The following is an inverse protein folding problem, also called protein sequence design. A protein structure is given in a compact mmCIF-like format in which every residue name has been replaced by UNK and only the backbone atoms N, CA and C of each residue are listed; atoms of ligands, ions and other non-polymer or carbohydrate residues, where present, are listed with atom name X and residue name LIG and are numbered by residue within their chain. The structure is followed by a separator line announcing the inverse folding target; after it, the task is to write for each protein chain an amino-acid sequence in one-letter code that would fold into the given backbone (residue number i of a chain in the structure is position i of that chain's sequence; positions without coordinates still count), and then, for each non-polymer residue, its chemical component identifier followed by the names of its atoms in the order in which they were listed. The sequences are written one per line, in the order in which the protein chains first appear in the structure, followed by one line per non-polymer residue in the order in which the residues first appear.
data_IF_601372607334
#
_entry.id   IF_601372607334
#
_cell.length_a   1.000
_cell.length_b   1.000
_cell.length_c   1.000
_cell.angle_alpha   90.00
_cell.angle_beta   90.00
_cell.angle_gamma   90.00
#
_symmetry.space_group_name_H-M   'P 1'
#
loop_
_entity.id
_entity.type
_entity.pdbx_description
1 polymer ?
#
# COMPACT_ATOMS: atom_id res chain seq x y z
N UNK A 1 -5.58 -5.44 14.05
CA UNK A 1 -4.92 -4.38 14.54
C UNK A 1 -4.65 -3.59 12.67
N UNK A 2 -5.33 -2.35 12.79
CA UNK A 2 -5.79 -1.07 12.00
C UNK A 2 -4.50 -0.26 11.74
N UNK A 3 -4.36 0.20 10.87
CA UNK A 3 -2.63 1.20 10.58
C UNK A 3 -3.34 1.79 9.47
N UNK A 4 -2.79 3.34 9.73
CA UNK A 4 -3.46 4.63 8.78
C UNK A 4 -1.96 5.13 8.57
N UNK A 5 -1.69 5.25 7.16
CA UNK A 5 -0.49 5.47 6.68
C UNK A 5 -0.71 6.85 5.59
N UNK A 6 0.07 8.01 5.99
CA UNK A 6 0.09 9.22 5.37
C UNK A 6 0.87 8.94 4.12
N UNK A 7 0.49 8.88 2.84
CA UNK A 7 1.43 8.78 1.87
C UNK A 7 2.48 10.09 1.16
N UNK A 8 3.73 10.16 0.64
CA UNK A 8 4.36 11.36 0.03
C UNK A 8 4.89 10.77 -0.84
N UNK A 9 4.98 12.05 -2.33
CA UNK A 9 5.39 11.78 -3.36
C UNK A 9 4.44 11.30 -4.62
N UNK A 10 2.95 10.96 -3.89
CA UNK A 10 2.19 10.07 -4.49
C UNK A 10 0.95 10.80 -5.01
N UNK A 11 0.08 10.25 -5.66
CA UNK A 11 -1.17 11.13 -6.30
C UNK A 11 -2.40 10.80 -4.93
N UNK A 12 -2.09 9.57 -4.31
CA UNK A 12 -2.64 9.00 -3.04
C UNK A 12 -2.24 9.92 -1.62
N UNK A 13 -3.12 10.16 -0.65
CA UNK A 13 -3.27 10.61 0.27
C UNK A 13 -2.29 10.10 1.54
N UNK A 14 -3.40 9.02 1.31
CA UNK A 14 -3.87 8.01 2.68
C UNK A 14 -3.95 6.97 2.72
N UNK A 15 -3.17 5.73 3.31
CA UNK A 15 -3.36 4.39 3.09
C UNK A 15 -4.02 3.97 4.23
N UNK A 16 -4.99 3.38 4.32
CA UNK A 16 -5.64 2.58 5.54
C UNK A 16 -5.68 0.79 5.62
N UNK A 17 -5.66 -0.06 6.43
CA UNK A 17 -5.67 -1.53 6.42
C UNK A 17 -5.43 -2.03 7.48
N UNK A 18 -5.82 -3.28 7.42
CA UNK A 18 -6.24 -4.11 8.91
C UNK A 18 -5.11 -4.71 8.58
N UNK A 19 -4.31 -5.48 10.06
CA UNK A 19 -3.17 -6.64 9.59
C UNK A 19 -4.23 -7.69 11.02
N UNK A 20 -3.78 -9.00 10.38
CA UNK A 20 -4.44 -10.14 10.94
C UNK A 20 -3.66 -10.95 10.29
N UNK A 21 -2.89 -12.10 11.68
CA UNK A 21 -2.44 -13.11 11.36
C UNK A 21 -0.80 -12.57 10.28
N UNK A 22 -0.45 -11.47 10.46
CA UNK A 22 0.29 -11.17 9.58
C UNK A 22 -0.22 -11.29 7.88
N UNK A 23 -1.35 -10.98 8.10
CA UNK A 23 -2.05 -10.92 6.91
C UNK A 23 -2.77 -9.18 6.58
N UNK A 24 -2.82 -8.89 5.37
CA UNK A 24 -3.25 -7.42 4.97
C UNK A 24 -4.81 -7.65 4.56
N UNK A 25 -5.85 -6.84 5.31
CA UNK A 25 -7.57 -6.76 4.96
C UNK A 25 -7.71 -5.36 4.69
N UNK A 26 -9.05 -4.92 4.30
CA UNK A 26 -9.47 -3.99 3.89
C UNK A 26 -8.56 -2.80 3.76
N UNK A 27 -7.40 -3.27 2.68
CA UNK A 27 -6.66 -1.97 2.34
C UNK A 27 -7.51 -0.81 1.09
N UNK A 28 -7.25 0.01 1.61
CA UNK A 28 -8.43 1.59 1.27
C UNK A 28 -6.90 2.37 0.96
N UNK A 29 -7.13 2.87 -0.11
CA UNK A 29 -5.96 4.13 -0.91
C UNK A 29 -7.51 5.56 -1.21
N UNK A 30 -6.98 6.59 -0.50
CA UNK A 30 -7.64 7.55 -0.34
C UNK A 30 -7.24 8.77 -1.62
N UNK A 31 -8.06 8.89 -2.63
CA UNK A 31 -7.14 9.46 -3.25
C UNK A 31 -6.10 8.88 -4.35
N UNK A 32 -5.47 9.63 -5.79
CA UNK A 32 -4.72 8.68 -6.74
C UNK A 32 -5.63 8.27 -7.31
N UNK A 33 -4.99 7.20 -8.54
CA UNK A 33 -5.90 7.08 -9.88
C UNK A 33 -6.48 5.82 -9.32
N UNK A 34 -7.49 5.90 -8.93
CA UNK A 34 -8.96 4.83 -8.70
C UNK A 34 -8.67 3.40 -8.73
N UNK A 35 -8.80 3.42 -10.56
CA UNK A 35 -8.32 1.60 -10.69
C UNK A 35 -7.34 0.93 -10.24
N UNK A 36 -6.14 1.42 -10.22
CA UNK A 36 -4.96 0.92 -10.09
C UNK A 36 -4.85 0.85 -8.84
N UNK A 37 -5.11 1.59 -7.72
CA UNK A 37 -5.69 1.42 -6.45
C UNK A 37 -6.53 0.80 -5.79
N UNK A 38 -7.42 0.34 -6.69
CA UNK A 38 -8.27 -0.62 -6.09
C UNK A 38 -7.80 -1.89 -6.98
N UNK A 39 -7.23 -2.38 -8.25
CA UNK A 39 -6.54 -3.34 -8.33
C UNK A 39 -5.13 -3.79 -7.34
N UNK A 40 -4.79 -2.83 -7.04
CA UNK A 40 -3.57 -3.38 -5.90
C UNK A 40 -4.31 -3.52 -4.30
N UNK A 41 -5.50 -3.05 -4.16
CA UNK A 41 -6.05 -3.99 -3.10
C UNK A 41 -6.61 -5.21 -2.91
N UNK A 42 -7.05 -5.01 -4.21
CA UNK A 42 -7.84 -6.80 -4.09
C UNK A 42 -6.65 -7.46 -4.68
N UNK A 43 -5.85 -7.33 -4.91
CA UNK A 43 -4.64 -8.29 -4.74
C UNK A 43 -4.11 -8.78 -3.90
N UNK A 44 -3.56 -7.72 -2.84
CA UNK A 44 -2.94 -7.56 -1.56
C UNK A 44 -4.29 -8.05 -0.67
N UNK A 45 -5.34 -8.04 -0.72
CA UNK A 45 -6.22 -8.84 0.12
C UNK A 45 -5.78 -10.29 0.59
N UNK A 46 -5.95 -10.34 1.90
CA UNK A 46 -5.17 -11.49 2.61
C UNK A 46 -3.91 -12.14 2.21
N UNK A 47 -3.31 -11.26 1.82
CA UNK A 47 -1.81 -11.22 1.67
C UNK A 47 -0.73 -11.43 2.58
N UNK A 48 0.44 -12.09 2.60
CA UNK A 48 1.48 -11.91 3.71
C UNK A 48 1.89 -10.92 3.82
N UNK A 49 2.20 -9.64 4.86
CA UNK A 49 2.68 -8.61 5.15
C UNK A 49 4.47 -8.46 4.45
N UNK A 50 4.93 -9.45 4.74
CA UNK A 50 6.17 -9.61 4.41
C UNK A 50 6.79 -10.40 2.67
N UNK A 51 5.40 -10.68 2.21
CA UNK A 51 5.56 -10.97 0.93
C UNK A 51 5.07 -9.31 0.21
N UNK A 52 3.90 -9.02 0.49
CA UNK A 52 4.12 -7.48 0.19
C UNK A 52 4.82 -6.58 0.21
N UNK A 53 5.27 -6.59 0.89
CA UNK A 53 6.58 -5.63 1.50
C UNK A 53 7.47 -5.52 0.16
N UNK A 54 8.31 -6.94 0.18
CA UNK A 54 9.30 -7.88 -0.46
C UNK A 54 8.67 -7.27 -2.05
N UNK A 55 7.41 -7.46 -2.50
CA UNK A 55 7.23 -7.24 -3.86
C UNK A 55 6.84 -5.68 -4.44
N UNK A 56 6.41 -4.94 -3.31
CA UNK A 56 6.00 -3.72 -3.72
C UNK A 56 7.22 -2.27 -3.68
N UNK A 57 8.45 -3.00 -2.53
CA UNK A 57 9.08 -2.05 -2.38
C UNK A 57 10.30 -1.47 -3.73
N UNK A 58 10.48 0.18 -3.58
CA UNK A 58 10.70 0.40 -4.57
C UNK A 58 10.20 0.58 -6.05
N UNK A 59 9.36 0.41 -5.95
CA UNK A 59 8.26 0.33 -7.45
C UNK A 59 8.25 1.96 -7.49
N UNK A 60 8.42 2.82 -8.51
CA UNK A 60 8.28 4.02 -9.05
C UNK A 60 7.60 4.38 -10.25
N UNK A 61 6.86 5.55 -10.33
CA UNK A 61 5.50 5.89 -10.66
C UNK A 61 6.16 7.02 -11.95
N UNK A 62 6.52 6.76 -12.67
CA UNK A 62 7.00 7.36 -13.85
C UNK A 62 8.37 8.47 -13.45
N UNK A 63 8.53 9.53 -13.20
CA UNK A 63 9.47 10.48 -13.13
C UNK A 63 9.40 10.56 -11.04
N UNK A 64 8.45 10.11 -10.79
CA UNK A 64 8.38 10.07 -9.34
C UNK A 64 9.64 9.17 -8.46
N UNK A 65 10.02 9.29 -7.36
CA UNK A 65 10.90 8.63 -6.65
C UNK A 65 10.09 7.36 -6.08
N UNK A 66 9.00 7.35 -5.90
CA UNK A 66 7.85 7.01 -5.45
C UNK A 66 6.49 6.20 -6.35
N UNK A 67 5.84 5.53 -5.41
CA UNK A 67 4.52 5.23 -6.20
C UNK A 67 3.58 4.63 -5.47
N UNK A 68 2.29 4.98 -5.26
CA UNK A 68 1.38 3.85 -4.22
C UNK A 68 1.90 2.65 -3.82
N UNK A 69 2.35 1.50 -4.66
CA UNK A 69 2.52 0.79 -3.97
C UNK A 69 3.61 0.81 -3.21
N UNK A 70 4.85 1.23 -3.62
CA UNK A 70 5.79 1.63 -2.97
C UNK A 70 5.75 2.32 -1.45
N UNK A 71 4.61 3.14 -1.41
CA UNK A 71 4.42 3.49 -0.28
C UNK A 71 3.16 2.87 0.68
N UNK A 72 2.66 1.57 0.13
CA UNK A 72 2.50 0.63 0.93
C UNK A 72 3.34 -0.16 1.44
N UNK A 73 4.45 -0.40 1.10
CA UNK A 73 5.60 -1.49 1.19
C UNK A 73 6.01 -0.09 2.82
N UNK A 74 6.13 0.84 2.37
CA UNK A 74 7.10 1.90 3.36
C UNK A 74 5.81 1.92 4.75
N UNK A 75 4.55 1.98 4.34
CA UNK A 75 3.49 1.64 5.65
C UNK A 75 3.47 0.19 6.24
N UNK A 76 4.40 -0.47 5.79
CA UNK A 76 4.58 -2.17 6.00
C UNK A 76 5.44 -2.21 6.93
N UNK A 77 6.75 -1.09 6.39
CA UNK A 77 7.84 -1.58 7.52
C UNK A 77 7.73 -0.87 8.59
N UNK A 78 6.86 -0.02 8.75
CA UNK A 78 6.18 0.36 9.69
C UNK A 78 5.55 -0.19 11.12
N UNK A 79 5.44 -1.36 10.80
CA UNK A 79 4.77 -1.94 11.60
C UNK A 79 5.62 -2.75 12.53
#
# INVERSE_FOLDING_TARGET
MHKTYKTKGTCSVQIDFDVEDNKIHNLVFTGGCNGNTKGIAALVEGQDVEEVKKRLKGIKCGFRDTSCPDQLAKALEEL
#
